data_IF_912220152442
#
_entry.id   IF_912220152442
#
_cell.length_a   1.000
_cell.length_b   1.000
_cell.length_c   1.000
_cell.angle_alpha   90.00
_cell.angle_beta   90.00
_cell.angle_gamma   90.00
#
_symmetry.space_group_name_H-M   'P 1'
#
loop_
_entity.id
_entity.type
_entity.pdbx_description
1 polymer ?
#
# COMPACT_ATOMS: atom_id res chain seq x y z
N UNK A 1 11.84 -0.33 -9.87
CA UNK A 1 10.02 -0.36 -8.95
C UNK A 1 10.30 -1.41 -8.68
N UNK A 2 9.78 -1.68 -7.28
CA UNK A 2 9.43 -2.82 -6.60
C UNK A 2 8.21 -3.34 -6.93
N UNK A 3 8.17 -4.79 -7.99
CA UNK A 3 7.14 -5.30 -8.43
C UNK A 3 6.19 -6.17 -7.23
N UNK A 4 7.12 -6.04 -6.18
CA UNK A 4 6.46 -7.28 -5.63
C UNK A 4 4.70 -6.93 -4.91
N UNK A 5 4.40 -6.33 -5.28
CA UNK A 5 2.94 -6.14 -4.67
C UNK A 5 2.63 -7.03 -6.07
N UNK A 6 3.00 -6.26 -7.02
CA UNK A 6 1.75 -6.85 -8.50
C UNK A 6 1.92 -7.96 -8.26
N UNK A 7 3.49 -8.90 -7.87
CA UNK A 7 3.45 -9.93 -8.58
C UNK A 7 2.87 -10.84 -7.37
N UNK A 8 2.76 -10.48 -6.36
CA UNK A 8 1.54 -10.93 -4.77
C UNK A 8 0.28 -10.81 -5.31
N UNK A 9 -0.36 -9.80 -5.91
CA UNK A 9 -1.36 -9.89 -6.26
C UNK A 9 -1.78 -10.69 -6.91
N UNK A 10 -0.94 -10.44 -8.56
CA UNK A 10 -1.20 -12.02 -9.44
C UNK A 10 -1.05 -12.82 -9.45
N UNK A 11 -0.33 -13.14 -8.15
CA UNK A 11 -0.37 -14.91 -7.93
C UNK A 11 -1.67 -15.45 -6.80
N UNK A 12 -2.23 -14.59 -6.47
CA UNK A 12 -3.82 -14.69 -5.89
C UNK A 12 -5.20 -14.17 -7.08
N UNK A 13 -4.71 -14.45 -8.46
CA UNK A 13 -5.29 -14.39 -9.26
C UNK A 13 -6.02 -12.64 -9.56
N UNK A 14 -5.78 -11.59 -8.90
CA UNK A 14 -5.80 -10.17 -9.03
C UNK A 14 -5.12 -10.01 -10.51
N UNK A 15 -6.36 -8.97 -11.04
CA UNK A 15 -5.78 -8.51 -12.46
C UNK A 15 -5.43 -6.93 -12.11
N UNK A 16 -3.49 -6.75 -11.76
CA UNK A 16 -3.66 -4.69 -11.64
C UNK A 16 -3.76 -3.85 -12.87
N UNK A 17 -4.48 -3.48 -13.20
CA UNK A 17 -4.50 -2.63 -14.42
C UNK A 17 -4.22 -1.10 -13.86
N UNK A 18 -3.58 -0.61 -13.05
CA UNK A 18 -3.69 0.80 -12.71
C UNK A 18 -2.48 0.79 -11.76
N UNK A 19 -1.29 1.23 -12.49
CA UNK A 19 0.43 1.46 -11.21
C UNK A 19 0.13 2.73 -11.58
N UNK A 20 0.44 3.87 -10.37
CA UNK A 20 0.14 5.06 -10.57
C UNK A 20 1.95 5.17 -10.68
N UNK A 21 2.78 5.98 -11.13
CA UNK A 21 3.84 6.79 -11.24
C UNK A 21 4.07 7.37 -9.58
N UNK A 22 5.49 7.44 -9.01
CA UNK A 22 5.68 7.77 -7.86
C UNK A 22 5.61 9.34 -8.03
N UNK A 23 4.75 9.40 -6.86
CA UNK A 23 4.45 10.85 -6.10
C UNK A 23 4.95 11.23 -5.35
N UNK A 24 5.23 12.44 -4.81
CA UNK A 24 5.77 13.21 -4.13
C UNK A 24 7.38 12.80 -4.09
N UNK A 25 8.23 12.83 -4.91
CA UNK A 25 10.07 12.84 -5.29
C UNK A 25 10.01 11.24 -4.80
N UNK A 26 8.98 10.19 -5.17
CA UNK A 26 8.52 8.70 -4.71
C UNK A 26 8.60 8.25 -3.24
N UNK A 27 7.61 9.56 -2.42
CA UNK A 27 7.19 9.24 -1.46
C UNK A 27 6.68 8.01 -1.71
N UNK A 28 5.48 7.54 -2.65
CA UNK A 28 4.99 6.13 -2.88
C UNK A 28 4.67 6.18 -4.07
N UNK A 29 3.91 4.98 -4.29
CA UNK A 29 3.23 4.13 -5.45
C UNK A 29 1.64 3.75 -4.81
N UNK A 30 1.11 3.91 -6.10
CA UNK A 30 -0.90 3.40 -5.87
C UNK A 30 -0.86 2.26 -6.99
N UNK A 31 -1.32 0.89 -6.51
CA UNK A 31 -1.47 -0.43 -7.21
C UNK A 31 -3.06 -0.64 -6.87
N UNK A 32 -4.08 -0.39 -8.19
CA UNK A 32 -5.36 -0.90 -8.60
C UNK A 32 -5.23 -2.09 -8.84
N UNK A 33 -6.08 -2.79 -8.39
CA UNK A 33 -6.48 -4.25 -9.11
C UNK A 33 -8.13 -4.63 -8.68
N UNK A 34 -8.02 -5.70 -9.76
CA UNK A 34 -9.56 -6.09 -10.18
C UNK A 34 -9.80 -7.82 -9.98
N UNK A 35 -10.53 -8.38 -9.04
CA UNK A 35 -10.72 -9.75 -9.18
C UNK A 35 -11.77 -10.40 -8.77
N UNK A 36 -12.72 -10.75 -10.21
CA UNK A 36 -14.09 -10.76 -10.40
C UNK A 36 -14.98 -9.05 -10.00
N UNK A 37 -15.30 -9.16 -8.90
CA UNK A 37 -16.74 -8.23 -9.07
C UNK A 37 -15.76 -7.20 -7.24
N UNK A 38 -14.92 -7.79 -6.97
CA UNK A 38 -14.23 -6.88 -5.83
C UNK A 38 -12.95 -6.19 -6.62
N UNK A 39 -12.58 -5.01 -6.17
CA UNK A 39 -11.39 -4.08 -6.41
C UNK A 39 -10.64 -4.30 -4.92
N UNK A 40 -9.64 -3.65 -5.49
CA UNK A 40 -8.83 -3.42 -4.17
C UNK A 40 -7.71 -2.14 -4.74
N UNK A 41 -7.27 -1.34 -3.80
CA UNK A 41 -6.55 -0.54 -4.00
C UNK A 41 -5.26 -0.15 -2.87
N UNK A 42 -4.05 -0.09 -3.12
CA UNK A 42 -3.22 -0.59 -2.64
C UNK A 42 -1.74 0.43 -2.75
N UNK A 43 -1.33 1.11 -1.65
CA UNK A 43 -0.46 1.91 -1.47
C UNK A 43 0.88 1.09 -0.92
N UNK A 44 2.06 2.41 -1.53
CA UNK A 44 3.31 1.59 -1.48
C UNK A 44 3.75 2.73 -0.59
N UNK A 45 4.28 2.79 0.71
CA UNK A 45 5.78 3.94 0.59
C UNK A 45 6.78 3.40 0.83
N UNK A 46 7.17 4.56 -0.01
CA UNK A 46 8.92 4.02 0.30
C UNK A 46 9.65 3.95 1.67
N UNK A 47 8.87 4.57 2.76
CA UNK A 47 9.89 4.14 4.53
C UNK A 47 8.05 4.80 5.33
N UNK A 48 8.06 3.85 6.59
CA UNK A 48 7.16 3.43 7.50
C UNK A 48 7.43 5.01 8.05
N UNK A 49 8.54 5.81 8.32
CA UNK A 49 8.79 7.10 8.98
C UNK A 49 7.78 8.37 8.15
N UNK A 50 6.83 7.88 7.42
CA UNK A 50 5.85 9.34 6.23
C UNK A 50 5.29 10.05 7.45
N UNK A 51 4.77 11.26 7.22
CA UNK A 51 3.84 12.01 8.32
C UNK A 51 2.34 11.20 8.18
N UNK A 52 1.31 11.43 9.41
CA UNK A 52 0.44 11.15 9.62
C UNK A 52 -0.62 11.61 8.83
N UNK A 53 0.08 12.65 7.53
CA UNK A 53 -1.11 13.49 6.72
C UNK A 53 -1.15 12.41 5.81
N UNK A 54 0.09 12.31 5.36
CA UNK A 54 -0.09 11.42 3.92
C UNK A 54 -0.69 9.60 4.30
N UNK A 55 -0.13 9.08 5.76
CA UNK A 55 -1.28 7.78 6.21
C UNK A 55 -2.72 8.18 5.69
N UNK A 56 -3.22 9.38 6.78
CA UNK A 56 -4.67 9.91 6.41
C UNK A 56 -4.99 10.10 5.13
N UNK A 57 -4.19 10.86 4.29
CA UNK A 57 -5.17 11.15 2.90
C UNK A 57 -4.99 9.38 1.90
N UNK A 58 -3.81 8.91 2.14
CA UNK A 58 -4.16 7.27 1.58
C UNK A 58 -5.25 6.85 1.83
N UNK A 59 -5.74 6.58 3.21
CA UNK A 59 -6.68 6.34 3.67
C UNK A 59 -7.64 6.34 3.60
N UNK A 60 -7.81 7.78 2.90
CA UNK A 60 -9.31 8.39 2.24
C UNK A 60 -9.67 6.96 0.63
N UNK A 61 -8.97 6.24 0.20
CA UNK A 61 -9.31 5.61 -0.83
C UNK A 61 -8.29 4.52 -0.85
N UNK A 62 -7.53 4.30 -0.06
CA UNK A 62 -6.92 2.59 -0.39
C UNK A 62 -7.28 1.70 1.26
N UNK A 63 -7.25 0.65 0.57
CA UNK A 63 -7.30 -0.20 1.38
C UNK A 63 -6.37 -0.89 2.43
N UNK A 64 -5.22 -0.86 1.49
CA UNK A 64 -4.42 -1.47 2.26
C UNK A 64 -3.05 0.16 2.38
N UNK A 65 -2.20 0.15 3.37
CA UNK A 65 -1.06 1.12 2.93
C UNK A 65 0.07 0.27 3.78
N UNK A 66 0.89 -0.13 2.65
CA UNK A 66 2.21 -0.59 2.65
C UNK A 66 2.96 0.29 2.81
N UNK A 67 4.24 -0.45 3.38
CA UNK A 67 5.89 0.38 3.48
C UNK A 67 7.24 -0.85 3.30
N UNK A 68 7.93 0.34 2.68
CA UNK A 68 9.27 -0.86 2.57
C UNK A 68 10.29 -0.47 4.01
N UNK A 69 10.96 -1.78 4.41
CA UNK A 69 11.21 -1.76 5.46
C UNK A 69 10.79 -2.12 7.25
N UNK A 70 11.75 -2.07 7.88
CA UNK A 70 10.74 -2.57 9.77
C UNK A 70 9.86 -1.53 9.62
N UNK A 71 8.75 -1.84 11.02
CA UNK A 71 7.81 -1.73 11.73
C UNK A 71 8.17 -0.18 12.70
N UNK A 72 9.11 0.16 12.43
CA UNK A 72 9.86 1.43 13.28
C UNK A 72 8.88 2.63 13.96
N UNK A 73 8.51 2.14 15.19
CA UNK A 73 7.56 3.12 15.39
C UNK A 73 5.83 3.49 14.79
N UNK A 74 5.27 2.72 14.01
CA UNK A 74 4.20 2.62 12.93
C UNK A 74 3.03 3.43 13.71
N UNK A 75 2.92 2.96 15.12
CA UNK A 75 2.04 3.80 15.74
C UNK A 75 1.94 5.01 15.83
N UNK A 76 3.33 5.76 15.47
CA UNK A 76 3.57 7.32 15.78
C UNK A 76 3.54 7.96 14.47
N UNK A 77 3.70 7.15 14.16
CA UNK A 77 3.25 8.13 12.44
C UNK A 77 2.09 7.17 11.52
N UNK A 78 1.23 6.51 12.12
CA UNK A 78 0.05 5.92 11.15
C UNK A 78 -1.09 6.41 12.49
N UNK A 79 -0.60 6.87 13.59
CA UNK A 79 -2.09 7.01 14.37
C UNK A 79 -3.51 7.51 13.45
N UNK A 80 -4.59 7.43 14.35
CA UNK A 80 -6.24 7.68 13.71
C UNK A 80 -6.54 7.05 12.65
N UNK A 81 -5.91 6.54 11.68
CA UNK A 81 -5.84 5.92 10.18
C UNK A 81 -6.33 4.48 10.54
N UNK A 82 -7.56 4.29 9.37
CA UNK A 82 -8.59 3.12 9.34
C UNK A 82 -8.17 2.05 8.72
N UNK A 83 -7.44 2.31 7.89
CA UNK A 83 -6.58 1.68 6.49
C UNK A 83 -5.68 0.48 7.50
N UNK A 84 -5.98 -0.78 6.53
CA UNK A 84 -4.67 -1.88 7.10
C UNK A 84 -3.35 -1.56 7.21
N UNK A 85 -2.82 -1.29 7.69
CA UNK A 85 -1.37 -1.08 7.63
C UNK A 85 -0.37 -1.74 8.41
N UNK A 86 0.85 -2.41 6.90
CA UNK A 86 1.62 -3.01 7.07
C UNK A 86 3.10 -3.03 6.80
N UNK A 87 4.27 -3.78 6.94
CA UNK A 87 5.75 -3.43 6.25
C UNK A 87 4.83 -4.61 5.18
N UNK A 88 5.59 -4.51 4.15
CA UNK A 88 5.06 -5.14 2.27
C UNK A 88 5.33 -6.37 2.65
N UNK A 89 6.50 -7.25 3.67
CA UNK A 89 7.00 -8.09 3.75
C UNK A 89 6.48 -8.86 4.98
N UNK A 90 5.49 -8.53 5.70
CA UNK A 90 4.40 -8.76 6.40
C UNK A 90 3.24 -9.20 5.72
N UNK A 91 2.68 -8.32 4.78
CA UNK A 91 1.80 -8.32 3.81
C UNK A 91 1.05 -9.52 3.12
N UNK A 92 0.65 -10.50 3.38
CA UNK A 92 -0.14 -10.93 2.52
C UNK A 92 -1.48 -10.54 1.46
N UNK A 93 -0.86 -10.72 0.11
CA UNK A 93 -2.46 -10.28 -0.29
C UNK A 93 -3.49 -11.25 -0.54
N UNK A 94 -4.97 -10.36 0.16
CA UNK A 94 -6.25 -11.23 0.18
C UNK A 94 -6.75 -12.05 -0.98
N UNK A 95 -7.03 -13.14 -0.96
CA UNK A 95 -7.58 -13.94 -1.86
C UNK A 95 -8.90 -13.30 -3.12
#
# INVERSE_FOLDING_TARGET
MNNEIVERLRNKNWDCYLISDPIKDGEYITVEAKKEDSLIKVALLYCCASSNKLYKYLAESCDYILYQGASYKQESYAYNVDAIIRPLNAWLAPE
#
